data_IF_672139552653
#
_entry.id   IF_672139552653
#
_cell.length_a   1.000
_cell.length_b   1.000
_cell.length_c   1.000
_cell.angle_alpha   90.00
_cell.angle_beta   90.00
_cell.angle_gamma   90.00
#
_symmetry.space_group_name_H-M   'P 1'
#
loop_
_entity.id
_entity.type
_entity.pdbx_description
1 polymer ?
#
# COMPACT_ATOMS: atom_id res chain seq x y z
N UNK A 1 21.40 14.09 22.44
CA UNK A 1 19.53 14.43 21.97
C UNK A 1 18.92 15.19 20.81
N UNK A 2 19.62 16.16 20.71
CA UNK A 2 18.72 16.53 19.39
C UNK A 2 18.43 15.58 18.00
N UNK A 3 18.97 14.29 17.45
CA UNK A 3 18.42 13.35 16.50
C UNK A 3 17.43 12.74 17.41
N UNK A 4 17.17 12.17 18.37
CA UNK A 4 15.96 11.62 18.81
C UNK A 4 14.64 12.53 18.53
N UNK A 5 15.05 14.11 19.38
CA UNK A 5 13.85 15.03 19.51
C UNK A 5 13.46 15.45 17.95
N UNK A 6 14.56 15.36 17.06
CA UNK A 6 14.39 15.33 15.41
C UNK A 6 13.32 14.63 14.96
N UNK A 7 13.78 13.63 15.14
CA UNK A 7 13.17 12.04 14.35
C UNK A 7 11.43 11.92 14.90
N UNK A 8 11.08 12.40 16.50
CA UNK A 8 9.84 12.45 16.59
C UNK A 8 9.41 13.87 16.33
N UNK A 9 9.50 15.11 15.74
CA UNK A 9 9.29 15.97 15.50
C UNK A 9 8.84 15.73 13.94
N UNK A 10 9.93 15.52 13.14
CA UNK A 10 9.89 14.74 11.93
C UNK A 10 8.63 13.81 11.65
N UNK A 11 8.66 12.74 12.64
CA UNK A 11 7.22 11.85 12.40
C UNK A 11 6.17 12.08 13.00
N UNK A 12 5.77 13.27 13.65
CA UNK A 12 4.46 13.82 14.10
C UNK A 12 4.15 15.01 13.00
N UNK A 13 5.00 15.52 12.52
CA UNK A 13 4.93 16.54 11.23
C UNK A 13 4.76 15.50 10.00
N UNK A 14 5.43 14.62 9.39
CA UNK A 14 4.43 13.88 8.50
C UNK A 14 3.46 12.98 8.26
N UNK A 15 3.36 12.74 9.97
CA UNK A 15 2.18 11.98 9.77
C UNK A 15 0.81 12.66 10.32
N UNK A 16 0.94 14.39 10.67
CA UNK A 16 0.09 15.10 10.37
C UNK A 16 -0.54 16.00 8.96
N UNK A 17 0.65 16.67 8.90
CA UNK A 17 0.89 17.60 7.77
C UNK A 17 0.75 16.85 5.74
N UNK A 18 1.43 16.15 6.03
CA UNK A 18 1.89 15.42 4.72
C UNK A 18 0.43 14.94 4.19
N UNK A 19 -0.74 13.70 4.80
CA UNK A 19 -1.81 13.77 4.35
C UNK A 19 -2.68 14.89 4.30
N UNK A 20 -2.67 15.49 4.80
CA UNK A 20 -3.78 16.94 4.65
C UNK A 20 -2.80 17.72 2.61
N UNK A 21 -1.67 17.95 2.98
CA UNK A 21 -0.90 18.40 1.60
C UNK A 21 -1.71 17.25 0.34
N UNK A 22 -1.49 16.02 0.13
CA UNK A 22 -2.04 14.91 -0.12
C UNK A 22 -3.23 14.85 -0.62
N UNK A 23 -4.08 15.33 0.47
CA UNK A 23 -5.32 14.81 0.08
C UNK A 23 -6.38 16.15 -0.35
N UNK A 24 -5.62 17.31 -0.60
CA UNK A 24 -5.89 18.71 -1.23
C UNK A 24 -5.15 19.02 -2.81
N UNK A 25 -3.90 17.51 -3.42
CA UNK A 25 -3.38 17.49 -4.23
C UNK A 25 -4.28 16.80 -5.32
N UNK A 26 -4.79 17.83 -6.32
CA UNK A 26 -5.58 17.12 -8.10
C UNK A 26 -4.89 16.35 -8.56
N UNK A 27 -3.25 16.63 -8.15
CA UNK A 27 -2.59 15.25 -9.17
C UNK A 27 -3.03 14.25 -8.81
N UNK A 28 -2.99 13.57 -7.89
CA UNK A 28 -3.13 12.09 -7.03
C UNK A 28 -4.19 11.46 -8.13
N UNK A 29 -5.07 11.82 -8.67
CA UNK A 29 -5.63 11.21 -9.95
C UNK A 29 -5.22 10.82 -11.11
N UNK A 30 -4.23 12.34 -11.52
CA UNK A 30 -3.58 11.54 -12.42
C UNK A 30 -2.85 11.28 -12.90
N UNK A 31 -1.71 10.90 -11.74
CA UNK A 31 -0.18 10.21 -11.66
C UNK A 31 -0.91 9.31 -10.61
N UNK A 32 -1.71 8.03 -10.34
CA UNK A 32 -1.65 7.47 -9.11
C UNK A 32 -0.62 6.14 -8.81
N UNK A 33 0.27 5.90 -9.90
CA UNK A 33 1.66 5.20 -9.54
C UNK A 33 2.05 5.93 -8.69
N UNK A 34 2.74 7.53 -8.80
CA UNK A 34 3.77 8.30 -8.51
C UNK A 34 3.25 8.51 -7.22
N UNK A 35 1.22 9.38 -6.75
CA UNK A 35 0.92 8.93 -5.39
C UNK A 35 1.25 7.73 -4.10
N UNK A 36 1.11 6.95 -4.79
CA UNK A 36 1.15 5.34 -4.56
C UNK A 36 3.01 5.36 -3.77
N UNK A 37 3.60 5.67 -4.50
CA UNK A 37 5.09 5.81 -3.93
C UNK A 37 4.93 7.25 -2.97
N UNK A 38 4.53 8.28 -3.71
CA UNK A 38 4.71 9.25 -2.42
C UNK A 38 4.17 8.81 -0.97
N UNK A 39 3.13 8.08 -1.01
CA UNK A 39 2.42 7.47 0.13
C UNK A 39 3.47 6.59 1.12
N UNK A 40 3.84 5.89 0.26
CA UNK A 40 4.57 4.36 0.72
C UNK A 40 5.69 5.16 1.46
N UNK A 41 6.92 6.36 0.44
CA UNK A 41 8.16 7.19 0.81
C UNK A 41 7.38 7.85 2.72
N UNK A 42 5.85 8.15 2.44
CA UNK A 42 5.33 9.16 3.67
C UNK A 42 5.91 8.10 5.08
N UNK A 43 5.27 6.88 4.38
CA UNK A 43 5.07 5.31 5.36
C UNK A 43 5.84 5.47 6.08
N UNK A 44 6.80 4.95 5.23
CA UNK A 44 8.14 4.54 5.18
C UNK A 44 9.09 5.32 6.25
N UNK A 45 8.72 6.73 5.83
CA UNK A 45 9.71 7.69 6.62
C UNK A 45 9.37 8.08 8.06
N UNK A 46 7.94 7.79 8.16
CA UNK A 46 7.54 7.56 9.31
C UNK A 46 7.66 6.50 10.47
N UNK A 47 7.77 5.81 9.49
CA UNK A 47 7.95 4.00 10.49
C UNK A 47 9.83 3.91 10.73
N UNK A 48 10.37 4.71 9.49
CA UNK A 48 12.11 4.85 10.37
C UNK A 48 12.10 6.10 11.42
N UNK A 49 11.48 7.16 11.52
CA UNK A 49 11.42 7.47 12.50
C UNK A 49 11.18 7.14 13.66
N UNK A 50 10.29 6.09 14.08
CA UNK A 50 9.88 5.57 14.99
C UNK A 50 10.69 4.49 15.15
N UNK A 51 11.20 3.28 14.40
CA UNK A 51 12.14 2.64 14.59
C UNK A 51 13.45 3.01 15.13
N UNK A 52 14.07 4.19 14.33
CA UNK A 52 15.42 4.74 14.94
C UNK A 52 15.05 5.43 16.21
N UNK A 53 14.15 5.59 16.38
CA UNK A 53 13.62 6.79 17.61
C UNK A 53 13.49 6.06 18.52
N UNK A 54 13.08 4.83 18.71
CA UNK A 54 12.91 3.55 19.53
C UNK A 54 14.49 3.10 19.91
N UNK A 55 15.10 2.96 18.64
CA UNK A 55 16.79 2.12 18.93
C UNK A 55 17.56 3.03 19.98
N UNK A 56 17.47 4.92 19.64
CA UNK A 56 17.69 5.68 20.51
C UNK A 56 17.42 5.84 21.75
N UNK A 57 16.07 5.68 22.17
CA UNK A 57 15.56 5.85 23.02
C UNK A 57 15.60 4.82 24.34
N UNK A 58 15.88 3.84 23.73
CA UNK A 58 15.98 2.18 24.32
C UNK A 58 17.80 2.20 24.95
N UNK A 59 18.41 3.06 24.09
CA UNK A 59 19.67 2.75 24.01
C UNK A 59 20.29 4.12 25.16
N UNK A 60 19.19 4.77 25.62
CA UNK A 60 19.13 6.09 26.57
C UNK A 60 19.13 5.10 28.16
N UNK A 61 18.04 4.45 27.55
CA UNK A 61 17.18 3.73 28.64
C UNK A 61 18.19 2.48 29.16
N UNK A 62 18.73 2.07 28.46
CA UNK A 62 19.33 0.59 29.25
C UNK A 62 20.87 0.64 28.23
N UNK A 63 22.16 0.65 29.50
CA UNK A 63 23.18 1.19 28.90
C UNK A 63 23.99 -0.23 28.31
N UNK A 64 23.39 -1.72 28.26
CA UNK A 64 23.77 -2.83 27.92
C UNK A 64 23.39 -2.72 26.24
N UNK A 65 21.91 -2.07 25.83
CA UNK A 65 21.97 -2.28 24.34
C UNK A 65 22.83 -1.08 23.85
N UNK A 66 22.96 0.30 24.70
CA UNK A 66 23.94 1.38 24.37
C UNK A 66 25.34 0.88 23.92
N UNK A 67 25.26 0.09 24.79
CA UNK A 67 27.47 -0.68 24.87
C UNK A 67 27.13 -1.14 23.13
N UNK A 68 26.08 -2.14 22.87
CA UNK A 68 26.08 -3.07 21.81
C UNK A 68 25.79 -2.22 20.41
N UNK A 69 24.76 -1.01 21.20
CA UNK A 69 24.77 0.26 19.39
C UNK A 69 26.12 0.37 18.84
N UNK A 70 26.38 1.30 20.24
CA UNK A 70 27.68 1.52 19.54
C UNK A 70 29.08 0.88 19.93
N UNK A 71 29.57 -0.44 19.91
CA UNK A 71 30.33 -1.21 20.04
C UNK A 71 31.12 -1.43 18.95
N UNK A 72 31.16 -0.47 17.83
CA UNK A 72 32.06 -0.40 16.50
C UNK A 72 32.16 0.86 16.48
N UNK A 73 31.21 1.94 17.47
CA UNK A 73 31.51 3.39 17.16
C UNK A 73 33.12 4.08 17.47
N UNK A 74 33.43 5.10 16.53
CA UNK A 74 34.94 5.54 17.02
C UNK A 74 34.52 6.48 18.48
N UNK A 75 35.32 6.75 18.68
CA UNK A 75 35.77 7.56 19.50
C UNK A 75 34.79 8.94 19.78
N UNK A 76 33.89 9.50 20.67
CA UNK A 76 33.24 10.23 20.27
C UNK A 76 32.26 10.13 19.84
N UNK A 77 31.64 9.79 19.10
CA UNK A 77 30.45 9.24 18.60
C UNK A 77 29.31 8.90 19.67
N UNK A 78 29.33 8.00 20.76
CA UNK A 78 28.67 8.05 21.63
C UNK A 78 28.05 9.18 22.61
N UNK A 79 28.89 10.47 22.91
CA UNK A 79 29.02 10.77 23.39
C UNK A 79 28.10 12.45 22.25
N UNK A 80 28.36 12.12 21.32
CA UNK A 80 27.34 13.21 19.95
C UNK A 80 26.18 12.98 20.53
N UNK A 81 25.42 12.00 20.78
CA UNK A 81 24.11 11.52 20.46
C UNK A 81 23.70 12.25 22.31
N UNK A 82 24.16 12.52 23.70
CA UNK A 82 24.32 12.68 24.51
C UNK A 82 23.15 12.09 25.64
N UNK A 83 23.04 10.58 25.23
CA UNK A 83 22.05 9.42 25.77
C UNK A 83 22.18 9.33 27.49
N UNK A 84 23.33 9.81 27.91
CA UNK A 84 23.42 9.51 29.22
C UNK A 84 22.45 10.37 30.11
N UNK A 85 22.28 11.32 29.87
CA UNK A 85 21.44 12.34 30.36
C UNK A 85 19.91 12.67 30.32
N UNK A 86 19.64 11.09 29.34
CA UNK A 86 18.19 11.16 29.22
C UNK A 86 17.35 10.04 29.71
N UNK A 87 18.17 9.32 31.14
CA UNK A 87 17.15 8.24 31.17
C UNK A 87 16.01 8.00 31.49
N UNK A 88 15.41 9.36 32.15
CA UNK A 88 13.83 9.38 32.77
C UNK A 88 12.75 9.30 31.15
N UNK A 89 13.16 10.22 30.39
CA UNK A 89 12.29 10.47 29.00
C UNK A 89 12.64 9.81 28.18
N UNK A 90 13.84 8.95 28.30
CA UNK A 90 14.48 8.03 26.96
C UNK A 90 13.78 6.64 27.39
N UNK A 91 13.02 6.05 28.50
CA UNK A 91 12.71 5.10 29.51
C UNK A 91 10.99 5.58 28.72
N UNK A 92 10.21 6.20 28.77
CA UNK A 92 9.29 6.60 28.29
C UNK A 92 9.14 6.60 27.19
N UNK A 93 9.32 7.00 26.11
CA UNK A 93 9.86 7.11 25.13
C UNK A 93 9.99 5.59 24.28
N UNK A 94 11.01 5.15 24.61
CA UNK A 94 11.17 3.46 24.65
C UNK A 94 9.75 2.77 24.39
N UNK A 95 9.02 2.61 25.92
CA UNK A 95 7.84 1.87 25.97
C UNK A 95 6.94 1.72 25.28
N UNK A 96 6.75 3.98 25.00
CA UNK A 96 5.44 4.01 24.11
C UNK A 96 5.74 3.49 22.78
N UNK A 97 7.03 3.67 22.16
CA UNK A 97 7.01 3.15 20.90
C UNK A 97 7.55 2.21 20.69
N UNK A 98 7.67 0.88 21.62
CA UNK A 98 7.86 -0.22 21.84
C UNK A 98 6.55 -1.11 21.81
N UNK A 99 5.48 -0.41 22.82
CA UNK A 99 4.58 -0.72 23.06
C UNK A 99 3.59 -0.59 21.43
N UNK A 100 3.60 0.58 20.31
CA UNK A 100 3.12 0.68 19.51
C UNK A 100 3.50 -0.52 18.43
N UNK A 101 5.47 -0.71 17.99
CA UNK A 101 5.72 -1.23 17.69
C UNK A 101 5.40 -2.95 17.57
N UNK A 102 4.86 -3.43 18.85
CA UNK A 102 3.95 -4.55 19.64
C UNK A 102 2.74 -4.79 18.45
N UNK A 103 2.29 -3.29 19.26
CA UNK A 103 0.35 -3.67 18.60
C UNK A 103 0.46 -3.69 17.25
N UNK A 104 1.33 -2.95 16.22
CA UNK A 104 1.55 -3.33 14.83
C UNK A 104 2.23 -4.13 14.29
N UNK A 105 2.68 -5.17 15.34
CA UNK A 105 3.37 -6.53 14.27
C UNK A 105 2.01 -7.62 15.44
N UNK A 106 1.46 -7.51 16.13
CA UNK A 106 -0.21 -8.08 16.15
C UNK A 106 -1.03 -7.93 15.49
N UNK A 107 -1.47 -6.66 14.99
CA UNK A 107 -1.98 -6.04 13.92
C UNK A 107 -1.87 -6.71 12.77
N UNK A 108 -0.90 -6.78 12.32
CA UNK A 108 -0.04 -7.40 10.97
C UNK A 108 -0.10 -8.73 10.81
N UNK A 109 0.26 -9.41 12.23
CA UNK A 109 -0.16 -10.86 12.36
C UNK A 109 -1.50 -11.07 12.07
N UNK A 110 -2.58 -10.57 12.74
CA UNK A 110 -3.79 -11.12 12.88
C UNK A 110 -4.70 -10.64 10.83
N UNK A 111 -4.36 -9.30 10.63
CA UNK A 111 -4.58 -9.34 9.22
C UNK A 111 -3.70 -10.24 8.40
N UNK A 112 -2.40 -10.77 8.04
CA UNK A 112 -1.91 -11.59 7.08
C UNK A 112 -2.98 -13.04 7.51
N UNK A 113 -3.57 -13.16 9.17
CA UNK A 113 -3.70 -14.54 9.46
C UNK A 113 -4.92 -14.43 8.26
N UNK A 114 -6.01 -13.38 8.77
CA UNK A 114 -7.47 -13.42 8.53
C UNK A 114 -7.51 -13.47 6.82
N UNK A 115 -6.62 -12.59 5.98
CA UNK A 115 -6.73 -12.65 4.86
C UNK A 115 -6.17 -14.18 3.93
N UNK A 116 -5.25 -14.94 4.60
CA UNK A 116 -4.98 -15.97 4.38
C UNK A 116 -6.06 -16.93 4.77
N UNK A 117 -6.78 -17.26 5.76
CA UNK A 117 -7.91 -17.29 5.87
C UNK A 117 -9.27 -17.44 5.11
N UNK A 118 -9.54 -16.54 4.63
CA UNK A 118 -10.27 -15.78 3.83
C UNK A 118 -10.00 -16.34 2.22
N UNK A 119 -8.26 -16.25 1.64
CA UNK A 119 -8.20 -16.37 0.56
C UNK A 119 -8.10 -18.31 0.31
N UNK A 120 -8.06 -18.73 1.68
CA UNK A 120 -8.05 -20.48 1.32
C UNK A 120 -9.59 -20.97 1.31
N UNK A 121 -10.45 -20.06 2.08
CA UNK A 121 -11.42 -20.59 1.85
C UNK A 121 -11.97 -20.20 0.49
N UNK A 122 -11.73 -19.12 -0.02
CA UNK A 122 -12.27 -18.77 -1.46
C UNK A 122 -11.57 -19.80 -2.47
N UNK A 123 -10.47 -20.21 -1.95
CA UNK A 123 -9.83 -21.21 -3.17
C UNK A 123 -10.63 -22.59 -2.84
N UNK A 124 -10.75 -23.16 -1.93
CA UNK A 124 -11.43 -24.25 -1.34
C UNK A 124 -13.14 -23.85 -2.61
N UNK A 125 -13.44 -23.00 -2.13
CA UNK A 125 -15.24 -22.51 -2.94
C UNK A 125 -14.97 -22.18 -4.28
N UNK A 126 -13.76 -22.35 -4.79
CA UNK A 126 -13.36 -21.95 -6.42
C UNK A 126 -12.97 -23.65 -6.75
N UNK A 127 -12.62 -24.09 -6.05
CA UNK A 127 -11.79 -25.60 -6.31
C UNK A 127 -13.42 -26.98 -6.48
N UNK A 128 -14.04 -26.11 -5.71
CA UNK A 128 -15.61 -27.00 -5.39
C UNK A 128 -16.76 -26.37 -6.54
N UNK A 129 -16.76 -25.32 -7.13
CA UNK A 129 -17.41 -25.00 -7.87
C UNK A 129 -16.85 -24.86 -9.60
N UNK A 130 -15.84 -24.34 -9.60
CA UNK A 130 -14.92 -24.62 -11.18
C UNK A 130 -14.89 -26.21 -11.85
N UNK A 131 -15.30 -26.06 -12.52
CA UNK A 131 -16.11 -27.49 -13.62
C UNK A 131 -14.25 -27.74 -13.56
N UNK A 132 -13.99 -29.50 -13.35
CA UNK A 132 -12.67 -30.04 -13.85
C UNK A 132 -12.57 -29.48 -15.35
N UNK A 133 -11.26 -29.06 -16.04
CA UNK A 133 -10.76 -28.85 -17.06
C UNK A 133 -10.29 -29.83 -17.55
N UNK A 134 -10.25 -30.38 -18.62
CA UNK A 134 -9.29 -31.55 -19.04
C UNK A 134 -7.71 -31.47 -18.99
N UNK A 135 -7.00 -32.08 -18.09
CA UNK A 135 -5.61 -31.88 -17.90
C UNK A 135 -4.90 -31.46 -19.81
N UNK A 136 -5.66 -31.73 -20.55
CA UNK A 136 -4.99 -31.23 -21.79
C UNK A 136 -5.18 -30.08 -22.24
N UNK A 137 -6.24 -29.20 -21.61
CA UNK A 137 -6.16 -27.78 -21.66
C UNK A 137 -4.95 -27.24 -20.70
N UNK A 138 -5.28 -27.47 -19.50
CA UNK A 138 -4.53 -26.91 -18.82
C UNK A 138 -3.20 -27.20 -18.86
N UNK A 139 -2.71 -28.20 -19.60
CA UNK A 139 -1.51 -28.23 -19.85
C UNK A 139 -1.04 -26.76 -20.91
N UNK A 140 -1.66 -26.71 -21.79
CA UNK A 140 -1.17 -25.69 -22.82
C UNK A 140 -1.77 -24.21 -22.26
N UNK A 141 -2.45 -24.05 -21.17
CA UNK A 141 -2.23 -22.44 -20.64
C UNK A 141 -0.91 -22.66 -19.30
N UNK A 142 -0.31 -21.33 -19.42
CA UNK A 142 0.97 -21.05 -18.89
C UNK A 142 0.41 -21.19 -17.27
N UNK A 143 1.30 -22.65 -16.97
CA UNK A 143 0.76 -22.36 -15.12
C UNK A 143 0.60 -21.40 -14.14
N UNK A 144 0.89 -20.17 -14.56
CA UNK A 144 1.27 -18.45 -13.51
C UNK A 144 -0.22 -17.86 -13.88
N UNK A 145 -0.97 -18.22 -14.58
CA UNK A 145 -2.07 -17.20 -14.81
C UNK A 145 -3.04 -17.94 -15.26
N UNK A 146 -4.21 -18.94 -14.54
CA UNK A 146 -5.57 -19.31 -14.75
C UNK A 146 -6.72 -18.87 -14.80
N UNK A 147 -7.61 -18.84 -15.82
CA UNK A 147 -8.54 -18.23 -16.19
C UNK A 147 -10.07 -19.45 -15.63
N UNK A 148 -10.52 -19.03 -14.93
CA UNK A 148 -11.77 -19.82 -14.59
C UNK A 148 -13.34 -18.89 -14.87
N UNK A 149 -13.92 -19.63 -15.18
CA UNK A 149 -15.30 -19.37 -15.78
C UNK A 149 -16.37 -19.80 -14.44
N UNK A 150 -16.55 -19.10 -13.56
CA UNK A 150 -17.60 -19.42 -12.56
C UNK A 150 -19.24 -19.04 -13.64
N UNK A 151 -20.42 -20.08 -13.06
CA UNK A 151 -21.78 -20.23 -13.21
C UNK A 151 -22.45 -18.85 -12.36
N UNK A 152 -22.58 -17.73 -13.19
CA UNK A 152 -23.21 -16.70 -12.20
C UNK A 152 -24.10 -15.60 -12.62
N UNK A 153 -25.07 -15.05 -12.69
CA UNK A 153 -26.11 -14.61 -13.63
C UNK A 153 -25.13 -13.07 -13.43
N UNK A 154 -24.68 -12.62 -12.13
CA UNK A 154 -24.34 -11.57 -12.21
C UNK A 154 -22.80 -10.98 -12.99
N UNK A 155 -22.53 -9.96 -13.86
CA UNK A 155 -21.32 -9.54 -13.98
C UNK A 155 -20.21 -9.31 -13.28
N UNK A 156 -19.45 -10.29 -12.69
CA UNK A 156 -18.55 -9.97 -12.43
C UNK A 156 -17.00 -10.73 -13.13
N UNK A 157 -15.61 -9.93 -12.46
CA UNK A 157 -14.61 -10.76 -12.62
C UNK A 157 -13.66 -9.78 -11.28
N UNK A 158 -12.73 -10.98 -10.84
CA UNK A 158 -12.04 -10.45 -10.21
C UNK A 158 -10.79 -11.52 -10.05
N UNK A 159 -9.44 -11.01 -9.54
CA UNK A 159 -8.19 -12.04 -9.07
C UNK A 159 -8.60 -12.67 -8.03
N UNK A 160 -7.98 -13.77 -7.88
CA UNK A 160 -7.49 -14.47 -6.74
C UNK A 160 -6.18 -14.47 -6.39
N UNK A 161 -5.15 -13.81 -5.47
CA UNK A 161 -4.05 -13.94 -5.35
C UNK A 161 -3.74 -15.41 -4.65
N UNK A 162 -2.09 -15.49 -5.25
CA UNK A 162 -1.22 -17.10 -4.88
C UNK A 162 -0.22 -17.08 -5.31
N UNK A 163 0.35 -18.46 -5.53
CA UNK A 163 1.48 -18.86 -6.45
C UNK A 163 0.21 -19.17 -7.81
N UNK A 164 -0.34 -19.96 -7.27
CA UNK A 164 -1.32 -19.89 -8.69
C UNK A 164 -2.26 -18.78 -8.79
N UNK A 165 -1.90 -18.14 -9.71
CA UNK A 165 -2.90 -16.91 -9.27
C UNK A 165 -4.12 -17.23 -10.46
N UNK A 166 -5.39 -17.16 -10.03
CA UNK A 166 -6.60 -17.34 -10.39
C UNK A 166 -7.12 -15.99 -10.83
N UNK A 167 -7.60 -16.12 -12.06
CA UNK A 167 -8.68 -14.94 -12.84
C UNK A 167 -10.35 -15.42 -12.83
N UNK A 168 -11.01 -14.91 -11.98
CA UNK A 168 -12.49 -15.62 -12.19
C UNK A 168 -12.64 -14.22 -13.16
N UNK A 169 -13.84 -14.98 -13.85
CA UNK A 169 -15.31 -14.42 -14.43
C UNK A 169 -16.23 -15.20 -14.60
N UNK A 170 -17.23 -14.58 -14.40
CA UNK A 170 -18.95 -15.04 -14.39
C UNK A 170 -19.68 -15.26 -15.99
N UNK A 171 -20.29 -16.38 -15.80
CA UNK A 171 -20.69 -16.57 -17.04
C UNK A 171 -21.48 -14.75 -17.85
N UNK A 172 -22.37 -14.51 -16.57
CA UNK A 172 -23.14 -13.10 -16.71
C UNK A 172 -21.88 -12.17 -17.25
N UNK A 173 -20.73 -12.18 -16.76
CA UNK A 173 -19.64 -11.10 -17.46
C UNK A 173 -19.39 -11.73 -18.78
N UNK A 174 -19.27 -12.76 -19.24
CA UNK A 174 -18.72 -13.07 -20.64
C UNK A 174 -20.46 -13.28 -21.62
N UNK A 175 -21.50 -13.01 -20.88
CA UNK A 175 -22.71 -12.51 -21.56
C UNK A 175 -22.80 -11.16 -22.14
N UNK A 176 -22.43 -10.35 -20.76
CA UNK A 176 -22.79 -8.84 -21.00
C UNK A 176 -21.31 -8.32 -21.90
N UNK A 177 -20.21 -8.94 -21.73
CA UNK A 177 -19.34 -7.63 -22.10
C UNK A 177 -18.76 -8.10 -23.63
N UNK A 178 -18.30 -7.37 -24.37
CA UNK A 178 -17.77 -7.69 -25.63
C UNK A 178 -16.62 -7.96 -25.11
N UNK A 179 -15.67 -9.02 -26.86
CA UNK A 179 -14.61 -9.69 -26.54
C UNK A 179 -13.18 -8.65 -25.86
N UNK A 180 -13.55 -7.31 -26.40
CA UNK A 180 -12.22 -6.20 -26.15
C UNK A 180 -12.48 -5.41 -24.68
N UNK A 181 -14.07 -5.63 -24.19
CA UNK A 181 -13.96 -5.45 -22.86
C UNK A 181 -13.84 -6.21 -22.00
N UNK A 182 -14.31 -7.40 -22.11
CA UNK A 182 -13.64 -8.22 -21.38
C UNK A 182 -11.96 -8.44 -21.09
N UNK A 183 -11.22 -8.71 -22.85
CA UNK A 183 -9.70 -8.36 -22.35
C UNK A 183 -9.63 -7.25 -21.66
N UNK A 184 -9.91 -5.75 -21.26
CA UNK A 184 -9.78 -4.76 -20.67
C UNK A 184 -9.99 -4.95 -19.39
N UNK A 185 -11.04 -5.89 -18.67
CA UNK A 185 -11.15 -6.31 -17.56
C UNK A 185 -10.30 -7.26 -17.14
N UNK A 186 -10.00 -8.43 -17.92
CA UNK A 186 -9.03 -9.26 -17.76
C UNK A 186 -7.63 -8.48 -17.41
N UNK A 187 -6.82 -7.53 -18.23
CA UNK A 187 -5.60 -6.65 -18.41
C UNK A 187 -5.89 -5.95 -16.61
N UNK A 188 -7.12 -5.52 -16.25
CA UNK A 188 -6.91 -4.47 -15.26
C UNK A 188 -6.91 -5.62 -14.03
N UNK A 189 -7.62 -6.91 -13.83
CA UNK A 189 -7.58 -7.98 -12.80
C UNK A 189 -6.12 -8.23 -12.59
N UNK A 190 -5.30 -8.34 -14.05
CA UNK A 190 -4.19 -8.81 -14.16
C UNK A 190 -3.08 -8.13 -13.48
N UNK A 191 -3.55 -6.91 -13.54
CA UNK A 191 -2.97 -5.73 -13.23
C UNK A 191 -2.57 -6.40 -11.84
N UNK A 192 -3.56 -5.98 -10.55
CA UNK A 192 -3.82 -6.47 -9.22
C UNK A 192 -3.08 -7.49 -9.10
N UNK A 193 -2.98 -8.52 -9.57
CA UNK A 193 -1.77 -9.90 -9.70
C UNK A 193 -0.26 -9.52 -9.34
N UNK A 194 -0.34 -9.15 -10.68
CA UNK A 194 1.64 -8.21 -10.92
C UNK A 194 2.36 -7.49 -9.83
N UNK A 195 1.52 -6.85 -9.72
CA UNK A 195 1.60 -5.51 -8.81
C UNK A 195 1.68 -5.73 -7.35
N UNK A 196 0.95 -7.21 -6.99
CA UNK A 196 0.76 -7.96 -5.83
C UNK A 196 -0.30 -6.38 -5.12
N UNK A 197 -1.19 -5.92 -5.48
CA UNK A 197 -1.81 -4.52 -4.92
C UNK A 197 -2.98 -5.51 -3.48
N UNK A 198 -2.79 -6.58 -3.49
CA UNK A 198 -3.34 -7.25 -2.10
C UNK A 198 -2.49 -6.80 -1.02
N UNK A 199 -1.30 -7.46 -1.18
CA UNK A 199 -0.18 -6.96 -0.18
C UNK A 199 -0.11 -5.60 0.16
N UNK A 200 -0.18 -4.99 -0.31
CA UNK A 200 -0.26 -2.91 -0.20
C UNK A 200 -1.18 -3.18 0.54
N UNK A 201 -2.45 -3.66 0.34
CA UNK A 201 -3.68 -3.11 1.17
C UNK A 201 -3.74 -3.97 2.55
N UNK A 202 -3.67 -5.05 2.21
CA UNK A 202 -3.17 -5.92 3.71
C UNK A 202 -2.31 -4.79 4.53
N UNK A 203 -1.32 -4.51 4.12
CA UNK A 203 0.24 -3.90 5.22
C UNK A 203 -0.93 -2.61 5.42
N UNK A 204 -1.28 -2.02 4.63
CA UNK A 204 -2.16 -0.49 4.93
C UNK A 204 -3.15 -0.63 6.01
N UNK A 205 -3.70 -1.46 5.36
CA UNK A 205 -5.05 -2.20 6.30
C UNK A 205 -4.70 -2.50 8.49
N UNK A 206 -3.34 -2.99 7.96
CA UNK A 206 -2.59 -4.00 9.62
C UNK A 206 -2.05 -2.52 10.04
N UNK A 207 -1.24 -1.84 9.07
CA UNK A 207 -1.14 -0.32 9.56
C UNK A 207 -1.64 0.88 10.48
N UNK A 208 -3.07 0.97 9.66
CA UNK A 208 -4.43 1.36 9.98
C UNK A 208 -5.33 1.01 11.67
N UNK A 209 -4.64 -0.74 11.69
CA UNK A 209 -5.49 -1.47 12.44
C UNK A 209 -4.40 -1.55 14.17
N UNK A 210 -3.19 -1.38 13.58
CA UNK A 210 -1.89 -1.62 14.62
C UNK A 210 -1.86 0.12 15.11
N UNK A 211 -2.16 0.97 14.86
CA UNK A 211 -2.36 2.79 14.96
C UNK A 211 -2.87 3.46 15.01
N UNK A 212 -4.47 3.47 15.46
CA UNK A 212 -6.04 3.80 15.28
C UNK A 212 -5.96 5.34 15.49
N UNK A 213 -5.12 5.49 16.50
CA UNK A 213 -4.61 7.26 16.87
C UNK A 213 -3.79 8.10 15.71
N UNK A 214 -3.49 7.26 14.74
CA UNK A 214 -2.45 8.16 13.89
C UNK A 214 -2.80 7.89 12.67
N UNK A 215 -3.43 9.61 12.05
CA UNK A 215 -4.59 9.66 10.78
C UNK A 215 -3.64 8.95 9.62
N UNK A 216 -2.28 9.33 9.45
CA UNK A 216 -1.75 8.97 8.15
C UNK A 216 -1.81 7.92 8.27
N UNK A 217 -1.65 6.83 9.10
CA UNK A 217 -2.23 5.50 7.98
C UNK A 217 -3.38 5.20 8.07
N UNK A 218 -4.50 5.61 9.09
CA UNK A 218 -6.12 5.63 8.25
C UNK A 218 -5.95 5.77 6.79
N UNK A 219 -5.60 7.38 6.23
CA UNK A 219 -5.73 7.89 5.29
C UNK A 219 -4.93 7.10 4.27
N UNK A 220 -3.79 6.20 4.66
CA UNK A 220 -3.03 5.42 3.55
C UNK A 220 -3.35 4.37 3.09
N UNK A 221 -4.30 3.77 4.27
CA UNK A 221 -5.60 2.93 3.85
C UNK A 221 -6.33 3.33 2.57
N UNK A 222 -7.30 4.20 3.03
CA UNK A 222 -8.36 4.70 2.19
C UNK A 222 -7.38 5.36 0.80
N UNK A 223 -6.67 5.95 0.90
CA UNK A 223 -5.74 6.48 -0.48
C UNK A 223 -5.12 5.27 -1.51
N UNK A 224 -4.78 4.01 -0.91
CA UNK A 224 -4.40 2.97 -1.35
C UNK A 224 -5.12 2.27 -2.08
N UNK A 225 -6.23 1.86 -1.22
CA UNK A 225 -7.49 1.39 -2.12
C UNK A 225 -7.63 1.84 -3.41
N UNK A 226 -7.95 3.55 -3.19
CA UNK A 226 -8.57 3.88 -4.85
C UNK A 226 -7.54 4.31 -5.56
N UNK A 227 -6.13 4.46 -5.20
CA UNK A 227 -5.05 4.25 -6.58
C UNK A 227 -4.66 3.69 -6.91
N UNK A 228 -4.92 2.10 -6.08
CA UNK A 228 -4.62 0.73 -6.67
C UNK A 228 -6.23 0.58 -7.64
N UNK A 229 -6.70 0.80 -7.70
CA UNK A 229 -8.08 1.16 -9.09
C UNK A 229 -7.58 2.09 -9.96
N UNK A 230 -7.28 3.11 -10.08
CA UNK A 230 -6.68 3.74 -10.81
C UNK A 230 -5.58 3.68 -11.56
N UNK A 231 -4.58 2.81 -10.86
CA UNK A 231 -3.28 2.44 -11.86
C UNK A 231 -3.64 1.25 -12.49
N UNK A 232 -4.49 0.24 -12.06
CA UNK A 232 -4.96 -1.02 -12.63
C UNK A 232 -5.99 -0.20 -14.10
N UNK A 233 -6.55 0.17 -13.95
CA UNK A 233 -7.51 1.41 -14.92
C UNK A 233 -6.61 1.61 -16.04
N UNK A 234 -5.57 2.58 -15.64
CA UNK A 234 -4.37 3.60 -16.54
C UNK A 234 -4.12 2.16 -17.11
N UNK A 235 -3.64 1.11 -16.49
CA UNK A 235 -2.64 0.11 -16.96
C UNK A 235 -3.56 -0.89 -17.95
N UNK A 236 -4.88 -0.90 -17.81
CA UNK A 236 -6.14 -1.46 -18.72
C UNK A 236 -6.02 -0.89 -20.08
N UNK A 237 -6.29 0.80 -19.71
CA UNK A 237 -6.58 1.69 -20.72
C UNK A 237 -5.40 2.09 -21.48
N UNK A 238 -4.15 1.89 -20.83
CA UNK A 238 -2.64 1.98 -22.02
C UNK A 238 -3.03 0.80 -23.27
N UNK A 239 -3.51 -0.76 -23.62
CA UNK A 239 -3.21 -1.86 -23.66
C UNK A 239 -4.69 -1.77 -24.43
N UNK A 240 -6.18 -1.49 -23.62
CA UNK A 240 -6.81 -1.67 -24.86
C UNK A 240 -7.63 -0.45 -24.84
N UNK A 241 -7.48 0.75 -24.42
CA UNK A 241 -8.20 1.70 -24.94
C UNK A 241 -9.28 2.02 -23.76
N UNK A 242 -9.24 3.81 -23.28
CA UNK A 242 -9.79 4.65 -22.44
C UNK A 242 -11.31 4.37 -22.19
N UNK A 243 -12.07 4.30 -23.67
CA UNK A 243 -13.85 4.15 -23.56
C UNK A 243 -13.61 2.86 -23.19
N UNK A 244 -13.13 1.33 -24.29
CA UNK A 244 -13.19 0.42 -23.99
C UNK A 244 -12.92 -0.19 -22.58
N UNK A 245 -12.14 0.42 -21.66
CA UNK A 245 -11.87 0.35 -20.13
C UNK A 245 -13.21 1.05 -19.66
N UNK A 246 -13.69 2.07 -19.86
CA UNK A 246 -14.64 2.68 -19.26
C UNK A 246 -16.23 1.79 -19.58
N UNK A 247 -16.22 1.55 -20.65
CA UNK A 247 -17.82 0.67 -20.82
C UNK A 247 -17.41 -0.70 -20.46
N UNK A 248 -16.58 -1.30 -20.36
CA UNK A 248 -16.55 -2.69 -19.33
C UNK A 248 -16.55 -2.85 -17.74
N UNK A 249 -16.31 -1.34 -17.36
CA UNK A 249 -16.32 -0.88 -15.94
C UNK A 249 -17.89 -0.20 -15.61
N UNK A 250 -18.42 0.42 -16.56
CA UNK A 250 -19.63 0.39 -16.88
C UNK A 250 -20.82 -0.94 -16.51
N UNK A 251 -20.35 -1.75 -17.46
CA UNK A 251 -21.29 -2.85 -17.80
C UNK A 251 -21.06 -3.73 -16.72
N UNK A 252 -19.95 -4.18 -15.89
CA UNK A 252 -19.69 -4.70 -14.98
C UNK A 252 -20.49 -4.08 -13.71
N UNK A 253 -21.04 -2.85 -13.52
CA UNK A 253 -21.43 -2.40 -12.33
C UNK A 253 -23.08 -1.57 -12.79
N UNK A 254 -23.62 -2.26 -14.06
CA UNK A 254 -25.33 -1.82 -14.31
C UNK A 254 -25.98 -2.75 -13.48
N UNK A 255 -26.43 -3.91 -13.06
CA UNK A 255 -26.73 -4.67 -12.22
C UNK A 255 -26.98 -4.58 -10.62
N UNK A 256 -26.25 -3.78 -10.57
CA UNK A 256 -25.82 -3.30 -9.18
C UNK A 256 -26.95 -2.13 -8.13
N UNK A 257 -27.16 -1.52 -8.89
CA UNK A 257 -29.09 -0.96 -8.76
C UNK A 257 -28.23 -0.03 -7.57
N UNK A 258 -29.27 1.45 -7.70
CA UNK A 258 -29.00 2.20 -6.37
C UNK A 258 -29.63 2.02 -5.28
N UNK A 259 -30.27 0.70 -5.14
CA UNK A 259 -30.83 0.38 -3.63
C UNK A 259 -29.94 -0.74 -2.66
N UNK A 260 -28.72 -1.07 -3.44
CA UNK A 260 -27.92 -2.12 -2.62
C UNK A 260 -27.44 -1.45 -1.84
N UNK A 261 -26.72 -1.93 -0.53
CA UNK A 261 -25.78 -1.09 0.15
C UNK A 261 -24.59 -1.32 -0.77
N UNK A 262 -23.68 -0.27 -1.22
CA UNK A 262 -23.06 -0.42 -2.22
C UNK A 262 -21.30 -0.67 -1.44
N UNK A 263 -20.83 -1.70 -1.59
CA UNK A 263 -19.61 -1.62 -1.35
C UNK A 263 -18.46 -0.62 -1.32
N UNK A 264 -17.48 -0.49 -0.79
CA UNK A 264 -16.63 0.78 -0.78
C UNK A 264 -15.97 1.37 -2.60
N UNK A 265 -15.80 -0.05 -2.71
CA UNK A 265 -15.07 0.15 -4.12
C UNK A 265 -15.98 0.89 -5.31
N UNK A 266 -17.51 0.44 -5.11
CA UNK A 266 -18.28 0.92 -6.23
C UNK A 266 -19.02 2.15 -6.27
N UNK A 267 -18.75 2.81 -4.67
CA UNK A 267 -18.83 4.05 -4.71
C UNK A 267 -18.31 4.84 -5.69
N UNK A 268 -16.73 4.63 -6.08
CA UNK A 268 -16.11 5.09 -6.67
C UNK A 268 -16.46 4.67 -8.36
N UNK A 269 -16.93 4.51 -8.92
CA UNK A 269 -17.12 3.45 -10.00
C UNK A 269 -17.39 4.60 -11.08
N UNK A 270 -18.10 5.73 -10.89
CA UNK A 270 -18.35 6.93 -11.71
C UNK A 270 -17.58 7.43 -11.83
N UNK A 271 -16.63 8.37 -10.74
CA UNK A 271 -16.07 8.81 -10.90
C UNK A 271 -14.45 8.61 -11.66
N UNK A 272 -14.53 7.05 -11.56
CA UNK A 272 -13.34 6.48 -12.54
C UNK A 272 -13.72 6.22 -14.32
N UNK A 273 -15.15 6.21 -14.21
CA UNK A 273 -15.84 5.85 -15.35
C UNK A 273 -15.51 7.88 -16.24
N UNK A 274 -15.42 8.75 -15.63
CA UNK A 274 -15.51 9.75 -15.83
C UNK A 274 -14.34 10.44 -15.89
N UNK A 275 -13.29 9.80 -15.07
CA UNK A 275 -11.79 10.44 -14.96
C UNK A 275 -11.07 9.98 -16.53
N UNK A 276 -12.18 8.15 -16.99
CA UNK A 276 -11.21 7.59 -18.23
C UNK A 276 -11.87 8.30 -19.42
N UNK A 277 -13.36 8.63 -19.16
CA UNK A 277 -13.52 9.34 -20.70
C UNK A 277 -12.83 10.95 -20.44
N UNK A 278 -12.61 11.69 -19.54
CA UNK A 278 -12.39 12.90 -19.34
C UNK A 278 -10.78 12.74 -19.94
N UNK A 279 -9.81 11.89 -19.48
CA UNK A 279 -8.69 12.02 -20.42
C UNK A 279 -7.36 13.26 -20.23
N UNK A 280 -7.46 13.64 -19.17
CA UNK A 280 -6.64 14.39 -18.71
C UNK A 280 -5.21 14.33 -18.97
N UNK A 281 -4.08 14.94 -19.43
CA UNK A 281 -3.33 14.68 -19.87
C UNK A 281 -2.15 14.31 -18.62
N UNK A 282 -1.29 13.58 -18.22
CA UNK A 282 -0.24 13.20 -17.87
C UNK A 282 0.74 14.50 -17.49
N UNK A 283 1.33 13.96 -16.13
CA UNK A 283 2.52 15.42 -15.83
C UNK A 283 3.37 15.28 -16.48
N UNK A 284 3.88 16.40 -16.66
CA UNK A 284 4.84 16.39 -17.36
C UNK A 284 5.92 16.14 -16.53
N UNK A 285 7.36 15.86 -17.74
CA UNK A 285 8.60 14.62 -16.81
C UNK A 285 9.06 15.67 -15.74
N UNK A 286 9.34 16.71 -16.08
CA UNK A 286 10.13 17.64 -14.75
C UNK A 286 9.34 17.68 -13.47
N UNK A 287 8.04 17.58 -13.67
CA UNK A 287 6.99 18.10 -12.34
C UNK A 287 7.07 16.75 -12.02
N UNK A 288 6.94 15.23 -12.65
CA UNK A 288 7.01 13.70 -11.77
C UNK A 288 8.31 13.47 -11.42
N UNK A 289 9.65 14.42 -11.81
CA UNK A 289 10.67 13.93 -11.33
C UNK A 289 11.53 14.91 -9.56
N UNK A 290 10.71 15.86 -9.74
CA UNK A 290 10.46 16.45 -8.81
C UNK A 290 9.88 16.37 -7.61
N UNK A 291 8.55 15.78 -7.63
CA UNK A 291 7.81 14.37 -6.55
C UNK A 291 8.56 13.57 -6.11
N UNK A 292 8.67 12.81 -7.15
CA UNK A 292 9.90 11.25 -6.74
C UNK A 292 11.07 11.87 -6.11
N UNK A 293 11.76 13.34 -6.39
CA UNK A 293 12.84 13.02 -5.14
C UNK A 293 11.77 13.75 -4.22
N UNK A 294 11.27 14.48 -3.91
CA UNK A 294 10.49 15.34 -3.00
C UNK A 294 10.13 13.78 -1.69
N UNK A 295 9.60 12.90 -2.65
CA UNK A 295 9.01 11.64 -1.72
C UNK A 295 10.04 11.24 -1.37
N UNK A 296 11.78 10.89 -1.96
CA UNK A 296 12.39 9.96 -1.60
C UNK A 296 13.45 11.13 -0.30
N UNK A 297 13.21 12.31 -0.35
CA UNK A 297 13.59 13.10 0.41
C UNK A 297 13.37 12.91 1.88
N UNK A 298 11.79 12.69 2.24
CA UNK A 298 11.82 12.07 3.32
C UNK A 298 12.18 10.90 4.14
N UNK A 299 12.01 9.84 3.82
CA UNK A 299 13.16 8.91 4.63
C UNK A 299 14.61 8.96 4.32
N UNK A 300 14.68 9.76 3.26
CA UNK A 300 16.40 10.33 3.39
C UNK A 300 16.96 10.79 4.76
N UNK A 301 15.50 12.14 4.89
CA UNK A 301 16.01 13.03 6.05
C UNK A 301 16.13 12.05 7.64
N UNK A 302 14.67 10.97 7.55
CA UNK A 302 14.89 10.71 8.71
C UNK A 302 16.30 9.76 9.28
N UNK A 303 17.04 9.23 7.88
CA UNK A 303 18.42 8.25 7.84
C UNK A 303 19.57 9.30 7.90
N UNK A 304 19.67 10.84 7.57
CA UNK A 304 20.16 12.19 8.00
C UNK A 304 20.07 12.05 9.22
N UNK A 305 19.38 12.37 10.10
CA UNK A 305 18.90 13.25 11.43
C UNK A 305 19.30 11.87 12.38
N UNK A 306 18.93 10.64 12.00
CA UNK A 306 19.41 9.48 12.78
C UNK A 306 20.99 9.76 12.71
N UNK A 307 21.87 9.56 11.79
CA UNK A 307 23.36 9.21 11.34
C UNK A 307 24.12 11.00 11.83
N UNK A 308 23.53 12.16 11.80
CA UNK A 308 24.20 13.18 12.09
C UNK A 308 24.99 13.73 13.10
N UNK A 309 24.58 13.41 14.70
CA UNK A 309 25.45 13.62 15.51
C UNK A 309 26.76 12.91 15.03
N UNK A 310 26.11 11.29 14.86
CA UNK A 310 28.01 10.49 14.63
C UNK A 310 28.62 10.96 13.36
N UNK A 311 28.08 11.63 12.17
CA UNK A 311 28.57 11.87 11.31
C UNK A 311 29.43 13.27 11.31
N UNK A 312 28.57 14.11 12.36
CA UNK A 312 29.83 15.73 12.36
C UNK A 312 30.86 15.17 13.39
N UNK A 313 30.68 14.50 14.66
CA UNK A 313 31.69 13.85 15.03
C UNK A 313 33.02 13.44 14.75
N UNK A 314 32.87 13.03 13.59
CA UNK A 314 33.93 12.28 12.69
C UNK A 314 34.38 13.21 11.71
N UNK A 315 33.94 14.76 11.62
CA UNK A 315 34.69 15.66 10.83
C UNK A 315 35.21 16.88 11.48
#
# INVERSE_FOLDING_TARGET
MPALIGLLLLGLLLSTLAPRLLARACWVEREPVLALLVWQCLVVAVLLCCALGLVLAASAAMPELRALVFAGAPHGVEAAYGLQEAEGWGRLCAAVLAAGGVQTVLALTREVRTAKALRDRRHAQLADRAPELPESIEAARSRRERLVVLENVRPEAWSLPGPDSRLVVTTGALQQLTDRELAAVLSHERGHVRARHHWLQQFAQALASGFPGVGVFAAFRDQVAELVELAADDRAARRHGRHTTALALAELNLDRGVFGSCPPGLAQSPKRVDRLLAGRPRLSVPHRLQLTVAALAAPAAAVLLAFAPGLHSLL
#
